data_IF_870836146590
#
_entry.id   IF_870836146590
#
_cell.length_a   1.000
_cell.length_b   1.000
_cell.length_c   1.000
_cell.angle_alpha   90.00
_cell.angle_beta   90.00
_cell.angle_gamma   90.00
#
_symmetry.space_group_name_H-M   'P 1'
#
loop_
_entity.id
_entity.type
_entity.pdbx_description
1 polymer ?
#
# COMPACT_ATOMS: atom_id res chain seq x y z
N UNK A 1 6.62 9.83 1.75
CA UNK A 1 4.85 9.41 1.59
C UNK A 1 4.66 9.33 0.10
N UNK A 2 5.46 8.55 -0.97
CA UNK A 2 4.96 8.36 -1.93
C UNK A 2 4.50 7.52 -2.19
N UNK A 3 3.42 6.92 -2.67
CA UNK A 3 2.79 5.03 -3.52
C UNK A 3 1.52 5.29 -2.97
N UNK A 4 0.99 5.84 -2.24
CA UNK A 4 -0.11 5.67 -0.85
C UNK A 4 -1.68 5.50 -2.17
N UNK A 5 -1.39 7.07 -2.59
CA UNK A 5 -2.24 7.54 -3.95
C UNK A 5 -2.23 6.53 -4.50
N UNK A 6 -0.96 5.64 -5.75
CA UNK A 6 -0.90 4.92 -6.31
C UNK A 6 -1.67 3.49 -6.27
N UNK A 7 -1.36 3.01 -5.22
CA UNK A 7 -2.06 1.93 -4.84
C UNK A 7 -3.88 2.06 -4.31
N UNK A 8 -3.96 3.03 -3.79
CA UNK A 8 -5.22 3.41 -3.06
C UNK A 8 -6.16 3.70 -4.59
N UNK A 9 -5.82 4.23 -5.77
CA UNK A 9 -7.13 5.29 -6.31
C UNK A 9 -7.73 3.83 -7.75
N UNK A 10 -6.93 2.85 -8.10
CA UNK A 10 -7.40 2.23 -8.71
C UNK A 10 -8.62 1.03 -8.30
N UNK A 11 -8.08 0.61 -6.75
CA UNK A 11 -8.98 -0.69 -6.11
C UNK A 11 -10.16 0.29 -5.64
N UNK A 12 -10.36 1.26 -5.02
CA UNK A 12 -10.93 1.94 -4.47
C UNK A 12 -12.21 3.04 -6.04
N UNK A 13 -11.85 3.13 -6.70
CA UNK A 13 -12.43 3.62 -8.08
C UNK A 13 -12.88 2.38 -8.75
N UNK A 14 -12.85 1.79 -9.15
CA UNK A 14 -12.93 0.96 -10.21
C UNK A 14 -13.45 -0.20 -9.98
N UNK A 15 -13.20 -0.55 -8.35
CA UNK A 15 -13.78 -1.94 -7.82
C UNK A 15 -14.79 -1.36 -7.09
N UNK A 16 -14.16 -0.15 -6.47
CA UNK A 16 -15.45 -0.18 -5.02
C UNK A 16 -16.43 1.28 -5.69
N UNK A 17 -16.42 2.03 -6.82
CA UNK A 17 -17.31 2.95 -7.43
C UNK A 17 -16.90 3.68 -6.50
N UNK A 18 -15.88 4.17 -5.60
CA UNK A 18 -15.68 5.50 -5.06
C UNK A 18 -15.23 6.35 -6.40
N UNK A 19 -15.88 8.29 -6.28
CA UNK A 19 -15.08 8.92 -6.92
C UNK A 19 -13.72 9.34 -6.31
N UNK A 20 -12.94 10.11 -7.35
CA UNK A 20 -11.60 10.15 -7.28
C UNK A 20 -11.40 11.46 -5.82
N UNK A 21 -12.26 12.13 -5.45
CA UNK A 21 -12.52 12.79 -4.24
C UNK A 21 -12.58 12.32 -2.94
N UNK A 22 -13.21 11.78 -3.27
CA UNK A 22 -13.67 10.51 -2.00
C UNK A 22 -12.29 9.78 -1.65
N UNK A 23 -11.60 9.18 -2.24
CA UNK A 23 -10.50 8.30 -2.08
C UNK A 23 -9.72 9.93 -1.64
N UNK A 24 -9.37 10.51 -2.28
CA UNK A 24 -8.53 11.86 -1.58
C UNK A 24 -8.30 12.53 -0.60
N UNK A 25 -9.96 12.27 -0.09
CA UNK A 25 -10.50 12.92 1.40
C UNK A 25 -9.87 11.41 2.55
N UNK A 26 -10.40 10.34 1.79
CA UNK A 26 -9.56 9.06 2.91
C UNK A 26 -8.71 9.24 3.20
N UNK A 27 -7.36 9.76 2.12
CA UNK A 27 -6.07 9.48 2.08
C UNK A 27 -5.69 10.61 2.94
N UNK A 28 -6.03 11.35 3.05
CA UNK A 28 -5.40 12.75 4.13
C UNK A 28 -5.41 12.09 5.27
N UNK A 29 -6.89 11.20 6.18
CA UNK A 29 -6.32 10.83 7.51
C UNK A 29 -5.50 9.97 7.41
N UNK A 30 -5.65 8.71 6.42
CA UNK A 30 -4.33 7.51 6.42
C UNK A 30 -2.99 8.29 6.34
N UNK A 31 -2.80 9.53 6.00
CA UNK A 31 -1.33 10.03 5.95
C UNK A 31 -1.50 10.35 7.49
N UNK A 32 -2.38 10.93 8.23
CA UNK A 32 -2.08 11.24 9.81
C UNK A 32 -1.42 9.98 10.35
N UNK A 33 -2.11 8.66 10.55
CA UNK A 33 -2.14 7.56 11.14
C UNK A 33 -0.88 7.22 10.39
N UNK A 34 -0.56 7.03 9.55
CA UNK A 34 1.17 6.68 9.30
C UNK A 34 2.25 7.51 9.93
N UNK A 35 1.77 8.98 10.16
CA UNK A 35 2.80 9.80 10.78
C UNK A 35 2.91 9.48 12.17
N UNK A 36 1.69 9.32 13.19
CA UNK A 36 1.52 8.98 14.05
C UNK A 36 2.22 7.86 14.58
N UNK A 37 3.38 8.58 15.69
CA UNK A 37 4.17 7.74 16.16
C UNK A 37 3.75 6.78 17.25
N UNK A 38 2.43 7.07 17.75
CA UNK A 38 1.46 6.53 18.87
C UNK A 38 0.95 5.17 18.24
N UNK A 39 0.84 4.70 17.29
CA UNK A 39 0.13 3.58 16.34
C UNK A 39 1.36 2.49 15.78
N UNK A 40 1.60 1.79 17.02
CA UNK A 40 2.34 0.64 16.45
C UNK A 40 1.77 -0.21 15.23
N UNK A 41 1.56 -0.05 14.02
CA UNK A 41 1.24 -1.02 13.21
C UNK A 41 2.16 -2.36 13.16
N UNK A 42 1.08 -3.29 13.07
CA UNK A 42 1.81 -4.99 12.91
C UNK A 42 1.50 -5.12 11.21
N UNK A 43 2.20 -5.60 11.08
CA UNK A 43 2.77 -6.30 8.80
C UNK A 43 3.17 -7.55 8.95
N UNK A 44 2.15 -8.67 8.52
CA UNK A 44 2.55 -10.06 7.98
C UNK A 44 3.90 -9.24 6.88
N UNK A 45 5.15 -9.46 7.31
CA UNK A 45 6.10 -8.85 6.28
C UNK A 45 7.05 -10.86 6.01
N UNK A 46 6.76 -10.74 4.70
CA UNK A 46 7.22 -12.10 4.08
C UNK A 46 8.55 -12.21 3.42
N UNK A 47 9.52 -12.38 3.79
CA UNK A 47 11.04 -12.68 3.37
C UNK A 47 11.10 -13.94 2.64
N UNK A 48 11.04 -13.60 0.87
CA UNK A 48 11.38 -14.64 0.05
C UNK A 48 12.90 -14.58 -0.80
N UNK A 49 13.27 -15.31 -0.70
CA UNK A 49 14.27 -15.83 -0.98
C UNK A 49 14.54 -16.70 -2.18
N UNK A 50 14.81 -16.12 -2.96
CA UNK A 50 14.87 -17.20 -4.59
C UNK A 50 16.41 -17.31 -5.11
N UNK A 51 17.04 -18.55 -5.69
CA UNK A 51 18.59 -18.40 -5.98
C UNK A 51 18.44 -18.73 -7.46
N UNK A 52 18.78 -18.31 -8.54
CA UNK A 52 19.05 -18.41 -9.71
C UNK A 52 19.52 -19.69 -10.02
N UNK A 53 19.03 -20.67 -10.37
CA UNK A 53 19.42 -22.04 -10.81
C UNK A 53 20.94 -22.19 -11.71
N UNK A 54 21.94 -23.04 -10.94
CA UNK A 54 23.16 -23.04 -11.51
C UNK A 54 22.84 -23.68 -13.06
N UNK A 55 23.22 -23.46 -14.29
CA UNK A 55 22.87 -23.83 -15.69
C UNK A 55 23.68 -25.51 -15.30
N UNK A 56 22.84 -26.23 -15.88
CA UNK A 56 23.70 -27.83 -15.22
C UNK A 56 24.42 -27.70 -16.65
N UNK A 57 26.19 -28.06 -16.68
CA UNK A 57 26.65 -28.34 -17.38
C UNK A 57 26.10 -29.66 -18.35
#
# INVERSE_FOLDING_TARGET
MAGIEGFSMAPFTRALNWSPQEVNVFLVDVRKDINDRGIHAYWPMYCIVGRKPEISA
#
